data_IF_891340788174
#
_entry.id   IF_891340788174
#
_cell.length_a   1.000
_cell.length_b   1.000
_cell.length_c   1.000
_cell.angle_alpha   90.00
_cell.angle_beta   90.00
_cell.angle_gamma   90.00
#
_symmetry.space_group_name_H-M   'P 1'
#
loop_
_entity.id
_entity.type
_entity.pdbx_description
1 polymer ?
#
# COMPACT_ATOMS: atom_id res chain seq x y z
N UNK A 1 -20.11 -0.86 -7.87
CA UNK A 1 -18.34 -0.96 -6.82
C UNK A 1 -19.02 0.17 -5.97
N UNK A 2 -17.93 -0.40 -4.66
CA UNK A 2 -17.77 0.39 -3.70
C UNK A 2 -17.37 1.83 -3.98
N UNK A 3 -17.38 3.02 -3.67
CA UNK A 3 -16.72 4.40 -3.82
C UNK A 3 -15.98 4.71 -1.96
N UNK A 4 -14.89 4.73 -2.32
CA UNK A 4 -13.84 5.53 -1.53
C UNK A 4 -13.24 6.95 -1.48
N UNK A 5 -12.96 7.70 -0.62
CA UNK A 5 -12.18 9.07 -0.69
C UNK A 5 -10.48 8.68 -0.80
N UNK A 6 -9.90 9.38 -1.74
CA UNK A 6 -8.10 9.38 -1.83
C UNK A 6 -7.83 10.15 -2.26
N UNK A 7 -6.22 11.01 -1.96
CA UNK A 7 -5.67 11.46 -2.36
C UNK A 7 -5.14 11.39 -3.72
N UNK A 8 -5.47 12.34 -4.35
CA UNK A 8 -5.36 11.92 -5.96
C UNK A 8 -4.24 13.36 -6.90
N UNK A 9 -3.11 12.99 -7.50
CA UNK A 9 -2.40 13.81 -8.32
C UNK A 9 -2.49 14.62 -9.16
N UNK A 10 -3.14 15.99 -9.36
CA UNK A 10 -3.25 16.34 -10.70
C UNK A 10 -2.62 16.87 -11.18
N UNK A 11 -1.23 17.09 -10.52
CA UNK A 11 -0.05 17.80 -11.62
C UNK A 11 0.72 18.59 -10.78
N UNK A 12 1.45 18.85 -10.92
CA UNK A 12 3.04 19.50 -10.31
C UNK A 12 1.93 21.04 -9.14
N UNK A 13 2.64 20.69 -7.92
CA UNK A 13 1.69 21.75 -6.75
C UNK A 13 0.04 21.13 -6.29
N UNK A 14 -0.44 20.42 -7.40
CA UNK A 14 -1.88 19.96 -7.37
C UNK A 14 -2.11 18.72 -6.73
N UNK A 15 -2.70 18.76 -5.82
CA UNK A 15 -3.51 17.65 -5.15
C UNK A 15 -4.99 17.98 -5.10
N UNK A 16 -5.83 16.80 -4.97
CA UNK A 16 -7.35 17.05 -4.78
C UNK A 16 -7.61 15.24 -3.89
N UNK A 17 -8.62 15.71 -3.56
CA UNK A 17 -9.70 14.15 -2.82
C UNK A 17 -10.63 13.87 -3.84
N UNK A 18 -10.36 12.60 -4.80
CA UNK A 18 -11.46 12.72 -5.41
C UNK A 18 -12.10 11.17 -4.70
N UNK A 19 -13.39 10.67 -5.12
CA UNK A 19 -13.79 9.12 -4.77
C UNK A 19 -13.23 8.67 -5.78
N UNK A 20 -12.84 7.33 -5.80
CA UNK A 20 -12.33 6.08 -6.59
C UNK A 20 -12.86 4.65 -6.11
N UNK A 21 -12.38 4.24 -6.86
CA UNK A 21 -12.96 2.45 -6.52
C UNK A 21 -12.46 2.17 -5.38
N UNK A 22 -13.10 1.10 -4.72
CA UNK A 22 -12.47 0.79 -3.03
C UNK A 22 -12.25 -0.36 -4.06
N UNK A 23 -10.71 -0.78 -3.58
CA UNK A 23 -9.84 -1.66 -3.91
C UNK A 23 -10.51 -3.11 -2.85
N UNK A 24 -10.14 -4.24 -3.99
CA UNK A 24 -10.45 -5.81 -3.32
C UNK A 24 -9.56 -6.51 -3.91
N UNK A 25 -9.87 -7.84 -3.02
CA UNK A 25 -8.58 -8.76 -2.74
C UNK A 25 -9.03 -9.49 -4.89
N UNK A 26 -7.89 -9.13 -5.21
CA UNK A 26 -7.67 -9.70 -6.61
C UNK A 26 -6.28 -11.01 -6.80
N UNK A 27 -5.78 -11.14 -5.43
CA UNK A 27 -4.95 -12.39 -5.61
C UNK A 27 -5.25 -13.02 -4.33
N UNK A 28 -4.84 -14.73 -4.19
CA UNK A 28 -5.39 -14.90 -2.99
C UNK A 28 -4.17 -14.51 -1.46
N UNK A 29 -3.03 -13.66 -1.93
CA UNK A 29 -1.96 -13.34 -1.13
C UNK A 29 -2.54 -12.17 -0.47
N UNK A 30 -3.26 -11.48 -1.27
CA UNK A 30 -3.61 -9.89 -1.04
C UNK A 30 -4.76 -9.72 0.59
N UNK A 31 -4.30 -8.67 0.95
CA UNK A 31 -4.88 -8.39 2.17
C UNK A 31 -5.74 -6.73 1.40
N UNK A 32 -6.82 -6.40 2.26
CA UNK A 32 -7.39 -5.21 2.21
C UNK A 32 -7.49 -4.53 3.54
N UNK A 33 -6.78 -3.46 3.96
CA UNK A 33 -6.94 -2.38 4.66
C UNK A 33 -7.68 -1.17 4.92
N UNK A 34 -8.21 -1.37 6.26
CA UNK A 34 -8.96 0.12 6.19
C UNK A 34 -7.94 0.65 6.95
N UNK A 35 -7.75 1.87 6.09
CA UNK A 35 -6.13 3.36 6.68
C UNK A 35 -6.86 3.88 7.80
N UNK A 36 -5.53 4.16 8.82
CA UNK A 36 -5.79 4.79 9.96
C UNK A 36 -5.28 5.65 10.20
N UNK A 37 -4.32 5.52 9.57
CA UNK A 37 -3.25 7.42 9.57
C UNK A 37 -2.33 6.97 8.32
N UNK A 38 -1.70 8.05 7.55
CA UNK A 38 -0.95 7.52 6.10
C UNK A 38 -0.25 8.94 6.25
N UNK A 39 1.24 8.87 6.07
CA UNK A 39 1.98 10.00 6.08
C UNK A 39 2.39 10.56 4.88
N UNK A 40 2.88 11.95 4.90
CA UNK A 40 3.54 12.27 3.56
C UNK A 40 5.34 12.44 4.05
N UNK A 41 6.01 11.03 2.75
CA UNK A 41 7.45 10.87 2.49
C UNK A 41 7.72 12.51 1.94
N UNK A 42 9.32 12.54 2.35
CA UNK A 42 10.31 13.21 1.15
C UNK A 42 10.24 12.93 0.13
N UNK A 43 10.30 11.80 -0.21
CA UNK A 43 9.86 11.60 -1.60
C UNK A 43 9.04 11.97 -2.23
N UNK A 44 7.61 11.81 -1.96
CA UNK A 44 6.65 12.34 -2.85
C UNK A 44 6.76 14.07 -2.51
N UNK A 45 7.07 14.83 -2.40
CA UNK A 45 7.82 16.04 -2.77
C UNK A 45 8.57 16.13 -4.09
N UNK A 46 9.21 14.98 -4.93
CA UNK A 46 10.08 15.39 -6.09
C UNK A 46 9.07 15.19 -7.31
N UNK A 47 7.96 14.36 -7.40
CA UNK A 47 6.63 14.42 -8.55
C UNK A 47 5.86 15.67 -8.22
N UNK A 48 5.35 16.10 -6.54
CA UNK A 48 4.66 17.27 -6.55
C UNK A 48 5.46 18.28 -6.56
N UNK A 49 6.50 18.89 -6.98
CA UNK A 49 7.55 19.66 -7.77
C UNK A 49 7.59 19.22 -8.60
N UNK A 50 7.11 18.75 -9.14
CA UNK A 50 7.57 18.33 -10.65
C UNK A 50 9.03 18.17 -11.23
N UNK A 51 9.89 17.38 -10.24
CA UNK A 51 11.34 17.30 -10.55
C UNK A 51 10.95 16.08 -11.29
N UNK A 52 10.61 14.93 -10.60
CA UNK A 52 10.19 13.76 -11.26
C UNK A 52 8.62 13.77 -11.91
N UNK A 53 8.29 12.65 -12.73
CA UNK A 53 7.32 12.43 -13.59
C UNK A 53 6.53 11.47 -12.37
N UNK A 54 4.84 12.48 -12.65
CA UNK A 54 4.29 10.96 -11.98
C UNK A 54 2.98 10.90 -13.24
N UNK A 55 2.06 10.47 -13.65
CA UNK A 55 1.13 10.33 -14.21
C UNK A 55 -0.19 10.70 -13.28
N UNK A 56 -0.59 11.91 -13.79
CA UNK A 56 -2.11 12.61 -13.44
C UNK A 56 -3.07 12.15 -13.07
N UNK A 57 -4.00 12.09 -12.17
CA UNK A 57 -5.02 11.24 -11.66
C UNK A 57 -5.00 9.78 -10.81
N UNK A 58 -3.65 9.58 -10.54
CA UNK A 58 -3.04 8.71 -9.62
C UNK A 58 -3.11 9.15 -8.08
N UNK A 59 -3.55 7.59 -7.36
CA UNK A 59 -3.93 7.77 -6.27
C UNK A 59 -2.10 7.83 -5.75
N UNK A 60 -2.26 8.47 -4.03
CA UNK A 60 -1.12 8.80 -3.52
C UNK A 60 -0.92 8.27 -2.71
N UNK A 61 0.27 7.69 -1.80
CA UNK A 61 1.24 7.71 -0.52
C UNK A 61 1.55 6.14 -0.77
N UNK A 62 2.93 6.10 0.19
CA UNK A 62 3.45 4.57 0.41
C UNK A 62 3.81 4.20 1.87
N UNK A 63 3.19 4.74 2.34
CA UNK A 63 3.41 5.18 3.93
C UNK A 63 2.15 4.80 4.77
N UNK A 64 1.61 4.05 5.26
CA UNK A 64 0.52 3.81 6.64
C UNK A 64 0.46 2.78 7.51
N UNK A 65 -0.84 2.97 8.54
CA UNK A 65 -0.55 1.96 9.20
C UNK A 65 -2.28 1.70 9.14
N UNK A 66 -3.16 0.94 9.59
CA UNK A 66 -4.38 0.07 8.78
C UNK A 66 -4.80 -1.15 9.55
N UNK A 67 -6.36 -1.31 9.43
CA UNK A 67 -6.93 -2.89 10.47
C UNK A 67 -7.08 -3.21 9.24
N UNK A 68 -6.69 -4.73 9.47
CA UNK A 68 -7.27 -5.62 8.07
C UNK A 68 -8.61 -5.50 8.13
N UNK A 69 -9.09 -5.36 7.32
CA UNK A 69 -10.36 -5.94 6.38
C UNK A 69 -11.05 -6.81 6.13
N UNK A 70 -10.06 -7.29 4.72
CA UNK A 70 -10.17 -8.54 4.03
C UNK A 70 -9.11 -9.19 3.69
N UNK A 71 -9.02 -10.33 3.77
CA UNK A 71 -7.83 -11.24 3.55
C UNK A 71 -7.89 -12.01 2.28
N UNK A 72 -6.87 -12.27 1.60
CA UNK A 72 -7.23 -13.73 0.81
C UNK A 72 -7.25 -15.02 0.79
N UNK A 73 -7.26 -15.71 0.15
CA UNK A 73 -7.20 -17.33 0.85
C UNK A 73 -5.82 -17.79 1.29
N UNK A 74 -5.20 -17.55 0.94
CA UNK A 74 -3.44 -17.80 1.19
C UNK A 74 -3.17 -16.91 2.33
N UNK A 75 -3.65 -16.42 2.71
CA UNK A 75 -3.15 -14.75 3.71
C UNK A 75 -3.35 -15.79 5.15
N UNK A 76 -2.36 -16.18 5.87
CA UNK A 76 -2.43 -16.58 7.36
C UNK A 76 -1.74 -15.93 8.25
N UNK A 77 -0.74 -15.13 8.28
CA UNK A 77 0.17 -14.50 8.99
C UNK A 77 -0.96 -13.25 9.65
N UNK A 78 -1.96 -13.01 9.08
CA UNK A 78 -2.72 -11.82 9.32
C UNK A 78 -4.55 -11.53 9.17
N UNK A 79 -5.17 -11.04 10.07
CA UNK A 79 -7.00 -11.83 9.69
C UNK A 79 -7.63 -10.28 9.67
N UNK A 80 -8.65 -10.53 9.78
CA UNK A 80 -9.72 -9.56 9.76
C UNK A 80 -9.66 -8.40 11.28
N UNK A 81 -9.67 -7.65 11.54
CA UNK A 81 -9.28 -7.00 13.34
C UNK A 81 -7.75 -6.49 13.40
N UNK A 82 -6.69 -7.50 12.25
CA UNK A 82 -5.62 -7.05 13.28
C UNK A 82 -5.11 -5.26 12.83
N UNK A 83 -4.16 -5.06 13.66
CA UNK A 83 -3.68 -3.44 13.11
C UNK A 83 -2.64 -3.78 12.53
N UNK A 84 -2.08 -3.29 11.51
CA UNK A 84 -0.88 -3.72 10.81
C UNK A 84 -0.29 -2.37 11.12
N UNK A 85 1.41 -2.54 10.56
CA UNK A 85 1.79 -1.74 9.35
C UNK A 85 2.25 -2.05 8.37
N UNK A 86 1.52 -1.08 7.03
CA UNK A 86 1.85 -0.84 6.18
C UNK A 86 3.31 -0.71 4.96
N UNK A 87 4.34 -1.31 5.23
CA UNK A 87 5.44 -1.01 4.66
C UNK A 87 4.92 -0.53 2.56
N UNK A 88 5.93 0.46 2.37
CA UNK A 88 6.28 0.48 1.19
C UNK A 88 6.53 -0.41 0.12
N UNK A 89 7.55 -1.62 0.56
CA UNK A 89 8.27 -2.47 0.10
C UNK A 89 7.14 -3.97 0.05
N UNK A 90 6.60 -4.64 -0.92
CA UNK A 90 5.98 -5.66 -1.01
C UNK A 90 6.26 -7.08 -1.27
N UNK A 91 7.52 -7.17 -0.87
CA UNK A 91 8.47 -8.43 -0.80
C UNK A 91 8.40 -9.78 -1.13
N UNK A 92 8.41 -11.08 -1.98
CA UNK A 92 7.53 -11.99 -1.86
C UNK A 92 7.99 -13.42 -1.16
N UNK A 93 8.43 -13.22 0.08
CA UNK A 93 8.91 -13.64 0.84
C UNK A 93 9.38 -15.56 0.92
N UNK A 94 10.11 -15.33 -0.57
CA UNK A 94 10.35 -16.77 -1.25
C UNK A 94 11.37 -16.89 -1.83
N UNK A 95 12.03 -15.91 -2.57
CA UNK A 95 12.85 -15.68 -2.92
C UNK A 95 14.33 -15.89 -2.36
N UNK A 96 15.56 -16.31 -3.50
CA UNK A 96 16.52 -16.73 -2.23
C UNK A 96 17.21 -14.99 -1.85
N UNK A 97 16.63 -14.28 -2.10
CA UNK A 97 16.97 -12.96 -1.39
C UNK A 97 16.23 -12.70 0.58
N UNK A 98 15.18 -13.03 -0.26
CA UNK A 98 14.16 -13.00 0.91
C UNK A 98 14.34 -13.55 2.14
N UNK A 99 14.87 -15.12 1.70
CA UNK A 99 15.17 -16.15 2.56
C UNK A 99 16.49 -15.59 3.22
N UNK A 100 17.23 -14.86 2.29
CA UNK A 100 18.91 -14.13 3.44
C UNK A 100 18.32 -12.96 4.60
N UNK A 101 17.16 -12.78 4.13
CA UNK A 101 17.24 -11.92 5.43
C UNK A 101 17.21 -10.52 4.58
N UNK A 102 16.96 -10.26 3.17
CA UNK A 102 17.52 -8.94 2.72
C UNK A 102 16.17 -8.39 1.83
N UNK A 103 15.03 -8.70 2.28
CA UNK A 103 13.48 -8.24 1.52
C UNK A 103 13.48 -7.06 0.71
N UNK A 104 14.05 -6.08 1.26
CA UNK A 104 14.50 -4.82 0.41
C UNK A 104 14.61 -5.03 -1.03
N UNK A 105 15.46 -5.99 -1.50
CA UNK A 105 16.60 -6.57 -2.31
C UNK A 105 15.41 -7.59 -3.02
N UNK A 106 14.37 -7.46 -2.73
CA UNK A 106 13.50 -8.84 -3.23
C UNK A 106 13.54 -9.16 -4.83
N UNK A 107 13.86 -10.17 -5.44
CA UNK A 107 13.89 -9.68 -6.89
C UNK A 107 12.37 -10.16 -7.44
N UNK A 108 11.54 -10.38 -6.70
CA UNK A 108 9.80 -10.43 -7.47
C UNK A 108 9.12 -9.29 -6.51
N UNK A 109 9.67 -7.79 -6.25
CA UNK A 109 8.99 -7.05 -5.63
C UNK A 109 7.73 -6.61 -5.77
N UNK A 110 6.34 -6.29 -5.61
CA UNK A 110 5.67 -5.80 -6.10
C UNK A 110 5.65 -4.22 -5.42
N UNK A 111 5.26 -3.18 -6.42
CA UNK A 111 5.65 -2.16 -6.03
C UNK A 111 4.04 -1.39 -5.03
N UNK A 112 4.79 -1.59 -3.91
CA UNK A 112 3.62 -0.86 -3.49
C UNK A 112 3.61 0.81 -3.37
N UNK A 113 4.43 1.19 -3.87
CA UNK A 113 4.66 2.56 -4.22
C UNK A 113 3.88 3.57 -5.20
N UNK A 114 2.94 2.57 -6.12
CA UNK A 114 2.56 2.94 -6.96
C UNK A 114 1.03 3.87 -6.45
N UNK A 115 1.06 4.08 -4.75
CA UNK A 115 0.12 5.11 -4.10
C UNK A 115 -1.25 4.52 -3.96
N UNK A 116 -2.72 5.13 -3.11
CA UNK A 116 -3.11 4.33 -2.30
C UNK A 116 -3.24 4.16 -1.01
N UNK A 117 -1.82 4.39 -0.01
CA UNK A 117 -2.15 4.48 0.76
C UNK A 117 -2.40 5.92 1.80
N UNK A 118 -2.91 7.23 1.06
CA UNK A 118 -3.50 8.21 1.17
C UNK A 118 -5.12 8.10 0.72
N UNK A 119 -5.35 7.20 1.23
CA UNK A 119 -6.77 7.04 0.80
C UNK A 119 -7.68 5.86 2.17
N UNK A 120 -8.77 5.61 2.09
CA UNK A 120 -9.67 5.15 2.95
C UNK A 120 -9.30 3.31 3.06
N UNK A 121 -8.90 3.07 1.77
CA UNK A 121 -8.96 1.81 2.43
C UNK A 121 -7.74 1.65 1.06
N UNK A 122 -6.62 0.43 1.32
CA UNK A 122 -5.77 0.10 0.39
C UNK A 122 -5.43 -1.30 -0.14
N UNK A 123 -5.53 -1.84 -0.78
CA UNK A 123 -4.71 -3.38 -1.25
C UNK A 123 -3.54 -3.50 -1.15
N UNK A 124 -2.94 -4.48 -0.26
CA UNK A 124 -1.83 -4.66 -0.09
C UNK A 124 -1.32 -6.08 -0.76
N UNK A 125 -0.47 -6.08 -1.34
CA UNK A 125 0.29 -7.71 -1.98
C UNK A 125 1.32 -8.25 -1.17
N UNK A 126 0.99 -9.33 -1.28
CA UNK A 126 2.38 -10.14 -0.39
C UNK A 126 1.76 -9.92 0.93
N UNK A 127 0.93 -10.17 1.49
CA UNK A 127 0.64 -9.78 2.60
C UNK A 127 1.21 -10.35 4.02
N UNK A 128 1.13 -11.57 3.70
CA UNK A 128 1.39 -12.51 4.74
C UNK A 128 3.20 -12.49 5.03
N UNK A 129 4.08 -11.76 4.23
CA UNK A 129 5.45 -11.82 4.45
C UNK A 129 5.80 -10.16 4.71
N UNK A 130 4.92 -9.20 4.00
CA UNK A 130 5.55 -7.90 4.06
C UNK A 130 4.72 -7.07 5.17
N UNK A 131 3.16 -7.54 5.15
CA UNK A 131 3.14 -7.00 6.55
C UNK A 131 3.42 -6.89 7.64
N UNK A 132 3.28 -5.99 8.87
CA UNK A 132 3.85 -5.80 9.84
C UNK A 132 2.82 -5.92 10.88
N UNK A 133 1.87 -6.79 11.73
CA UNK A 133 1.16 -6.64 12.89
C UNK A 133 1.80 -6.15 14.14
N UNK A 134 1.20 -5.37 14.54
CA UNK A 134 1.53 -4.42 15.75
C UNK A 134 0.77 -5.51 16.89
N UNK A 135 1.23 -5.67 18.03
CA UNK A 135 0.94 -6.24 19.50
C UNK A 135 0.25 -5.60 19.70
N UNK A 136 -1.33 -6.04 20.37
CA UNK A 136 -1.87 -5.60 20.94
C UNK A 136 -1.89 -5.90 22.49
#
# INVERSE_FOLDING_TARGET
>A
MTKMKAAVFMGPGKMEVHEVDRPTIEKPTDAVLKIVRACVCGSDLWWFRGISNRQTGTTTGHEAIGIVEEVGADVKAVKPGDFVVAPFTHSCGHCAVCLAGCEGNCFNMEAGGNGGYQGEYLRYTNADWSLVKIPG
#
